data_IF_666910427120
#
_entry.id   IF_666910427120
#
_cell.length_a   1.000
_cell.length_b   1.000
_cell.length_c   1.000
_cell.angle_alpha   90.00
_cell.angle_beta   90.00
_cell.angle_gamma   90.00
#
_symmetry.space_group_name_H-M   'P 1'
#
loop_
_entity.id
_entity.type
_entity.pdbx_description
1 polymer ?
#
# COMPACT_ATOMS: atom_id res chain seq x y z
N UNK A 1 0.97 8.05 18.48
CA UNK A 1 1.97 7.19 17.85
C UNK A 1 2.32 7.80 16.80
N UNK A 2 3.52 7.65 16.56
CA UNK A 2 4.89 8.65 15.11
C UNK A 2 4.41 7.31 14.21
N UNK A 3 4.84 6.30 14.66
CA UNK A 3 5.07 5.18 13.36
C UNK A 3 3.46 4.25 13.19
N UNK A 4 3.08 3.75 12.32
CA UNK A 4 2.75 2.47 11.89
C UNK A 4 3.16 1.46 11.22
N UNK A 5 2.43 0.22 11.14
CA UNK A 5 3.02 -0.92 10.88
C UNK A 5 2.50 -1.43 9.38
N UNK A 6 2.84 -1.22 8.30
CA UNK A 6 2.24 -2.14 6.94
C UNK A 6 2.87 -3.18 6.64
N UNK A 7 1.65 -4.01 6.39
CA UNK A 7 2.24 -5.02 5.34
C UNK A 7 2.17 -5.22 4.40
N UNK A 8 3.20 -5.53 3.54
CA UNK A 8 3.23 -4.69 2.38
C UNK A 8 3.23 -6.15 1.43
N UNK A 9 2.35 -6.43 0.61
CA UNK A 9 1.68 -7.71 -0.65
C UNK A 9 2.30 -7.07 -1.91
N UNK A 10 3.18 -8.06 -2.49
CA UNK A 10 3.49 -7.89 -3.96
C UNK A 10 3.37 -9.40 -4.53
N UNK A 11 3.83 -9.48 -5.95
CA UNK A 11 3.64 -10.84 -6.42
C UNK A 11 2.65 -11.67 -6.74
N UNK A 12 1.27 -10.97 -6.44
CA UNK A 12 0.02 -10.93 -6.78
C UNK A 12 -0.80 -10.58 -7.21
N UNK A 13 -1.67 -10.72 -6.85
CA UNK A 13 -2.98 -9.87 -7.68
C UNK A 13 -4.10 -9.55 -6.53
N UNK A 14 -4.79 -8.38 -7.22
CA UNK A 14 -6.26 -7.77 -6.42
C UNK A 14 -7.12 -8.44 -6.92
N UNK A 15 -8.30 -8.86 -6.05
CA UNK A 15 -9.32 -9.44 -6.22
C UNK A 15 -10.56 -8.80 -5.49
N UNK A 16 -11.87 -9.08 -6.08
CA UNK A 16 -13.03 -7.68 -5.23
C UNK A 16 -13.38 -9.41 -4.84
N UNK A 17 -13.62 -9.21 -3.26
CA UNK A 17 -15.06 -10.29 -2.93
C UNK A 17 -16.38 -10.08 -2.50
N UNK A 18 -17.94 -10.56 -2.96
CA UNK A 18 -18.51 -9.97 -2.12
C UNK A 18 -18.77 -9.61 -0.94
N UNK A 19 -18.22 -10.41 0.02
CA UNK A 19 -18.62 -9.92 1.51
C UNK A 19 -17.40 -9.33 1.81
N UNK A 20 -15.91 -9.47 1.33
CA UNK A 20 -14.79 -8.52 2.15
C UNK A 20 -14.38 -7.84 1.46
N UNK A 21 -14.88 -7.46 0.14
CA UNK A 21 -14.31 -6.25 -0.95
C UNK A 21 -12.80 -6.89 -1.60
N UNK A 22 -11.76 -5.57 -0.94
CA UNK A 22 -10.43 -6.15 -1.90
C UNK A 22 -9.69 -6.94 -0.60
N UNK A 23 -9.27 -7.79 -1.90
CA UNK A 23 -8.08 -8.92 -1.28
C UNK A 23 -6.99 -9.50 -2.28
N UNK A 24 -6.08 -9.89 -2.02
CA UNK A 24 -4.76 -10.16 -2.65
C UNK A 24 -4.35 -11.28 -2.50
N UNK A 25 -4.02 -12.12 -3.61
CA UNK A 25 -3.78 -13.02 -3.68
C UNK A 25 -2.77 -13.79 -4.85
N UNK A 26 -2.18 -14.98 -4.78
CA UNK A 26 -1.03 -15.20 -5.51
C UNK A 26 -0.13 -16.69 -5.47
N UNK A 27 -0.10 -17.42 -6.20
CA UNK A 27 0.40 -18.65 -5.92
C UNK A 27 2.55 -17.87 -5.50
N UNK A 28 2.78 -17.07 -5.80
CA UNK A 28 4.50 -16.36 -5.51
C UNK A 28 4.28 -15.47 -4.70
N UNK A 29 2.75 -15.03 -3.88
CA UNK A 29 2.40 -13.73 -2.86
C UNK A 29 3.65 -13.99 -1.98
N UNK A 30 4.35 -12.47 -1.85
CA UNK A 30 4.72 -12.49 -1.03
C UNK A 30 4.92 -10.82 -0.22
N UNK A 31 5.42 -10.90 1.07
CA UNK A 31 4.65 -10.30 2.17
C UNK A 31 6.08 -9.88 3.12
N UNK A 32 6.24 -8.63 3.13
CA UNK A 32 7.04 -7.57 4.09
C UNK A 32 6.10 -6.77 4.95
N UNK A 33 6.82 -6.76 6.00
CA UNK A 33 6.58 -5.82 7.35
C UNK A 33 7.42 -4.33 6.99
N UNK A 34 7.07 -3.82 6.96
CA UNK A 34 7.42 -2.08 7.08
C UNK A 34 6.63 -1.08 7.84
N UNK A 35 7.86 -0.47 8.53
CA UNK A 35 7.74 0.25 9.47
C UNK A 35 7.76 1.69 9.00
N UNK A 36 6.72 2.54 9.02
CA UNK A 36 6.16 4.06 8.02
C UNK A 36 6.14 4.77 9.31
N UNK A 37 6.87 6.02 9.03
CA UNK A 37 6.51 7.20 9.91
C UNK A 37 5.25 7.90 9.28
N UNK A 38 4.29 8.36 10.73
CA UNK A 38 3.05 9.54 9.77
C UNK A 38 3.79 10.50 9.10
N UNK A 39 3.12 11.26 8.54
CA UNK A 39 3.22 12.28 7.42
C UNK A 39 4.40 12.14 6.53
N UNK A 40 4.81 10.70 6.26
CA UNK A 40 5.52 10.52 5.04
C UNK A 40 5.29 10.65 4.10
N UNK A 41 5.90 11.20 2.82
CA UNK A 41 5.45 11.75 1.71
C UNK A 41 5.58 10.12 0.73
N UNK A 42 4.42 11.13 -0.06
CA UNK A 42 4.41 9.26 -0.96
C UNK A 42 5.96 9.20 -1.63
N UNK A 43 6.74 10.00 -1.90
CA UNK A 43 7.82 9.88 -2.77
C UNK A 43 9.05 8.87 -1.89
N UNK A 44 9.14 9.48 -0.39
CA UNK A 44 9.38 8.71 0.42
C UNK A 44 9.23 7.06 1.50
N UNK A 45 7.49 7.30 1.04
CA UNK A 45 6.83 5.75 1.32
C UNK A 45 7.51 4.85 0.04
N UNK A 46 7.64 5.33 -1.15
CA UNK A 46 7.79 4.67 -2.68
C UNK A 46 9.00 4.03 -2.21
N UNK A 47 10.13 4.79 -1.88
CA UNK A 47 11.75 4.78 -1.48
C UNK A 47 11.91 3.72 -0.34
N UNK A 48 11.00 3.77 0.62
CA UNK A 48 11.02 3.29 2.08
C UNK A 48 10.71 1.65 1.48
N UNK A 49 9.74 1.65 0.72
CA UNK A 49 9.22 0.47 0.40
C UNK A 49 10.22 -0.26 -0.41
N UNK A 50 10.61 0.07 -1.31
CA UNK A 50 11.49 -0.17 -2.15
C UNK A 50 13.13 -0.88 -1.76
N UNK A 51 13.29 -0.08 -0.47
CA UNK A 51 14.28 -0.59 0.23
C UNK A 51 13.96 -2.17 1.35
N UNK A 52 13.09 -1.84 1.32
CA UNK A 52 12.82 -3.50 2.39
C UNK A 52 12.91 -4.56 1.21
N UNK A 53 12.05 -4.16 0.25
CA UNK A 53 12.05 -5.42 -0.61
C UNK A 53 13.63 -5.48 -1.33
N UNK A 54 14.32 -4.94 -0.80
CA UNK A 54 15.79 -5.07 -1.78
C UNK A 54 16.19 -4.95 -2.91
N UNK A 55 15.23 -4.09 -3.63
CA UNK A 55 15.40 -3.22 -4.83
C UNK A 55 15.81 -2.05 -4.79
N UNK A 56 16.10 -1.61 -5.94
CA UNK A 56 17.42 -0.16 -6.74
C UNK A 56 16.11 0.68 -6.84
N UNK A 57 16.35 1.75 -5.93
CA UNK A 57 14.93 3.00 -6.62
C UNK A 57 15.56 3.63 -8.01
N UNK A 58 16.49 3.31 -8.35
CA UNK A 58 16.70 3.91 -9.43
C UNK A 58 16.20 3.42 -11.11
N UNK A 59 15.93 2.09 -10.70
CA UNK A 59 15.79 0.81 -11.51
C UNK A 59 14.58 0.35 -11.31
N UNK A 60 13.84 0.84 -10.56
CA UNK A 60 12.65 0.25 -10.20
C UNK A 60 11.68 1.49 -9.57
N UNK A 61 10.06 1.26 -10.26
CA UNK A 61 8.77 1.89 -9.60
C UNK A 61 7.99 0.90 -9.36
N UNK A 62 7.15 1.58 -8.28
CA UNK A 62 6.02 0.84 -7.68
C UNK A 62 4.74 1.55 -7.91
N UNK A 63 3.76 1.11 -7.94
CA UNK A 63 2.32 1.34 -7.97
C UNK A 63 2.13 0.74 -6.31
N UNK A 64 0.98 2.03 -5.46
CA UNK A 64 0.86 1.34 -4.08
C UNK A 64 -1.08 1.50 -4.20
N UNK A 65 -1.35 0.21 -3.64
CA UNK A 65 -2.71 0.51 -3.04
C UNK A 65 -2.70 0.26 -1.97
N UNK A 66 -3.69 1.11 -1.02
CA UNK A 66 -3.81 0.96 0.07
C UNK A 66 -5.13 0.12 0.79
N UNK A 67 -5.41 -0.81 1.28
CA UNK A 67 -6.37 -1.77 1.49
C UNK A 67 -7.38 -0.74 2.23
N UNK A 68 -8.38 0.40 1.67
CA UNK A 68 -9.24 1.03 2.54
C UNK A 68 -10.09 0.57 3.35
N UNK A 69 -10.36 0.75 4.55
CA UNK A 69 -11.57 0.37 5.25
C UNK A 69 -13.03 0.96 4.64
N UNK A 70 -13.89 0.57 3.86
CA UNK A 70 -14.72 1.48 3.40
C UNK A 70 -16.44 1.43 4.80
N UNK A 71 -16.17 0.21 4.80
CA UNK A 71 -17.67 0.14 6.06
C UNK A 71 -17.67 -0.66 7.05
N UNK A 72 -18.05 -1.44 8.13
CA UNK A 72 -18.11 -2.51 8.94
C UNK A 72 -19.54 -2.61 8.75
N UNK A 73 -20.04 -4.56 8.81
CA UNK A 73 -21.11 -4.89 8.77
C UNK A 73 -20.93 -5.87 9.92
N UNK A 74 -21.85 -5.90 10.95
CA UNK A 74 -21.27 -6.40 12.48
C UNK A 74 -20.27 -6.54 12.51
N UNK A 75 -19.08 -7.46 12.66
CA UNK A 75 -18.16 -7.62 12.72
C UNK A 75 -17.65 -7.64 11.52
N UNK A 76 -17.90 -7.58 10.44
CA UNK A 76 -17.18 -7.80 9.63
C UNK A 76 -16.41 -6.45 8.84
N UNK A 77 -15.46 -5.99 8.17
CA UNK A 77 -15.43 -4.96 7.38
C UNK A 77 -14.86 -5.35 6.03
N UNK A 78 -15.34 -4.65 4.83
CA UNK A 78 -15.46 -4.34 3.93
C UNK A 78 -14.40 -3.45 3.13
N UNK A 79 -13.42 -3.76 2.58
CA UNK A 79 -12.17 -3.07 2.38
C UNK A 79 -12.82 -2.99 0.59
N UNK A 80 -11.94 -1.77 0.21
CA UNK A 80 -11.98 -1.07 -0.86
C UNK A 80 -10.81 -0.81 -1.48
N UNK A 81 -10.16 -0.31 -2.52
CA UNK A 81 -8.87 0.15 -2.86
C UNK A 81 -8.65 1.58 -3.24
N UNK A 82 -7.71 2.02 -2.51
CA UNK A 82 -7.25 3.82 -2.72
C UNK A 82 -5.71 3.57 -3.16
N UNK A 83 -5.47 4.07 -4.75
CA UNK A 83 -4.76 3.87 -5.25
C UNK A 83 -3.69 5.42 -4.67
N UNK A 84 -2.23 5.18 -4.07
CA UNK A 84 -2.03 6.47 -3.67
C UNK A 84 -0.82 6.44 -4.92
N UNK A 85 -2.11 7.91 -5.74
CA UNK A 85 -1.42 8.31 -6.75
C UNK A 85 -0.28 9.88 -6.46
N UNK A 86 -0.78 10.49 -5.35
CA UNK A 86 -0.04 11.99 -5.21
C UNK A 86 -0.32 11.99 -3.31
N UNK A 87 -0.02 13.25 -2.45
CA UNK A 87 -0.42 13.42 -1.15
C UNK A 87 -1.51 13.29 -0.75
N UNK A 88 -2.12 13.28 -1.88
CA UNK A 88 -3.76 13.67 -1.09
C UNK A 88 -4.24 12.30 -0.79
N UNK A 89 -3.73 11.67 -1.48
CA UNK A 89 -4.61 10.00 -1.49
C UNK A 89 -3.41 9.41 0.17
N UNK A 90 -2.08 10.18 -0.16
CA UNK A 90 -1.59 9.91 1.32
C UNK A 90 -2.39 10.19 2.91
N UNK A 91 -2.39 11.41 2.56
CA UNK A 91 -3.20 11.56 3.59
C UNK A 91 -4.65 11.18 4.04
N UNK A 92 -5.43 10.68 3.06
CA UNK A 92 -6.26 10.27 3.28
C UNK A 92 -6.28 8.59 3.85
N UNK A 93 -4.90 7.96 3.81
CA UNK A 93 -4.54 6.89 3.82
C UNK A 93 -4.51 6.91 5.42
N UNK A 94 -3.53 8.10 5.72
CA UNK A 94 -3.37 8.24 7.27
C UNK A 94 -4.74 8.57 7.87
N UNK A 95 -5.47 8.91 7.33
CA UNK A 95 -7.05 9.51 8.27
C UNK A 95 -7.41 8.42 8.34
N UNK A 96 -7.67 7.29 7.49
CA UNK A 96 -7.90 5.80 7.55
C UNK A 96 -7.30 5.28 8.72
N UNK A 97 -6.31 4.90 8.27
CA UNK A 97 -5.34 4.66 9.58
C UNK A 97 -5.68 5.00 11.00
N UNK A 98 -6.16 6.11 11.25
CA UNK A 98 -5.96 6.52 12.93
C UNK A 98 -7.54 5.90 12.82
N UNK A 99 -8.28 6.12 12.15
CA UNK A 99 -9.86 5.58 12.22
C UNK A 99 -9.46 4.32 12.85
N UNK A 100 -9.11 3.19 12.03
CA UNK A 100 -8.61 1.47 11.94
C UNK A 100 -8.02 1.62 13.73
N UNK A 101 -6.79 2.51 13.96
CA UNK A 101 -6.37 2.25 15.69
C UNK A 101 -7.23 2.58 16.32
N UNK A 102 -8.40 3.47 16.68
CA UNK A 102 -8.95 3.93 16.98
C UNK A 102 -10.14 2.17 17.43
N UNK A 103 -10.24 1.11 16.42
CA UNK A 103 -10.87 0.19 16.32
C UNK A 103 -9.83 -1.25 16.87
N UNK A 104 -9.28 -0.70 17.05
CA UNK A 104 -7.95 -1.80 17.62
C UNK A 104 -7.17 -2.26 16.63
N UNK A 105 -7.14 -1.86 15.45
CA UNK A 105 -6.48 -2.25 14.29
C UNK A 105 -5.26 -1.67 13.98
N UNK A 106 -3.96 -2.58 14.84
CA UNK A 106 -2.55 -2.39 14.56
C UNK A 106 -1.75 -1.90 13.22
N UNK A 107 -2.43 -2.78 12.28
CA UNK A 107 -1.98 -2.86 11.59
C UNK A 107 -2.81 -2.81 10.18
N UNK A 108 -1.91 -2.01 9.13
CA UNK A 108 -2.59 -1.88 7.76
C UNK A 108 -1.82 -2.45 6.31
N UNK A 109 -2.81 -3.06 5.54
CA UNK A 109 -2.13 -3.49 4.18
C UNK A 109 -2.03 -2.65 3.06
N UNK A 110 -0.54 -3.02 2.25
CA UNK A 110 -0.46 -1.82 1.17
C UNK A 110 -0.33 -3.37 -0.16
N UNK A 111 -0.95 -2.99 -1.10
CA UNK A 111 -0.38 -4.04 -2.16
C UNK A 111 0.33 -3.38 -3.37
N UNK A 112 1.46 -4.26 -3.33
CA UNK A 112 2.53 -3.42 -4.60
C UNK A 112 2.68 -3.45 -5.92
N UNK A 113 2.79 -2.79 -6.94
CA UNK A 113 3.10 -3.61 -8.15
C UNK A 113 4.68 -2.97 -8.20
N UNK A 114 5.30 -3.68 -9.00
CA UNK A 114 6.40 -3.20 -9.12
C UNK A 114 6.85 -3.40 -10.96
N UNK A 115 7.37 -1.99 -10.68
CA UNK A 115 7.49 -1.76 -12.44
C UNK A 115 8.84 -1.23 -12.99
N UNK A 116 9.92 -1.64 -13.98
CA UNK A 116 10.87 -1.20 -14.07
C UNK A 116 10.82 0.52 -14.55
N UNK A 117 11.90 0.99 -14.07
CA UNK A 117 11.95 2.43 -14.05
C UNK A 117 12.35 2.86 -15.67
N UNK A 118 11.25 3.41 -16.42
CA UNK A 118 11.15 4.05 -17.34
C UNK A 118 12.11 5.25 -17.60
N UNK A 119 13.11 4.54 -18.71
CA UNK A 119 14.20 5.72 -18.76
C UNK A 119 13.79 6.74 -19.83
N UNK A 120 13.74 7.95 -19.21
CA UNK A 120 12.56 9.09 -20.26
C UNK A 120 13.81 9.46 -21.94
N UNK A 121 14.69 8.79 -21.94
CA UNK A 121 15.24 9.09 -23.17
C UNK A 121 14.90 8.92 -24.14
N UNK A 122 14.96 8.89 -23.96
CA UNK A 122 13.97 8.52 -24.90
C UNK A 122 12.96 8.41 -25.45
N UNK A 123 12.85 8.59 -25.00
CA UNK A 123 12.32 8.30 -25.75
C UNK A 123 11.83 8.67 -25.84
N UNK A 124 12.05 9.05 -25.90
CA UNK A 124 11.70 9.61 -26.27
C UNK A 124 11.76 9.89 -27.26
N UNK A 125 12.08 10.05 -26.71
CA UNK A 125 12.44 10.08 -27.58
C UNK A 125 12.08 10.20 -27.47
#
# INVERSE_FOLDING_TARGET
MNFHYFYVYYDGETYYHELHGLSYQGLNQKQKCVKVKRGISLRKLQRRILTVMGLDHSRHNISIVYRAPQRVVDTQVFYNSLQLLSSIEVKMMWEFVEQMLVKGFIASNLYVTIKPAIVEAGEGS
#
